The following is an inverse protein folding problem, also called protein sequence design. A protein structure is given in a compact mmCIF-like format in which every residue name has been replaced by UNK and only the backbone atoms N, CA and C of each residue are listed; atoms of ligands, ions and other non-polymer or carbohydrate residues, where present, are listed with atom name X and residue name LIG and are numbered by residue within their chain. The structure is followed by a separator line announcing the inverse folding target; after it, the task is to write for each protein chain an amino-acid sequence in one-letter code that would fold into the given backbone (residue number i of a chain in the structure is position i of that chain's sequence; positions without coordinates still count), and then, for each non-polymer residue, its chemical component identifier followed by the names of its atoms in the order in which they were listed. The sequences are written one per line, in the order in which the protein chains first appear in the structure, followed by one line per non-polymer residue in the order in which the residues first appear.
data_IF_366830629279
#
_entry.id   IF_366830629279
#
_cell.length_a   1.000
_cell.length_b   1.000
_cell.length_c   1.000
_cell.angle_alpha   90.00
_cell.angle_beta   90.00
_cell.angle_gamma   90.00
#
_symmetry.space_group_name_H-M   'P 1'
#
loop_
_entity.id
_entity.type
_entity.pdbx_description
1 polymer ?
#
# COMPACT_ATOMS: atom_id res chain seq x y z
N UNK A 1 -14.23 1.07 -3.45
CA UNK A 1 -12.70 1.48 -3.02
C UNK A 1 -12.09 -0.31 -2.81
N UNK A 2 -12.75 -1.19 -1.89
CA UNK A 2 -12.04 -2.16 -1.93
C UNK A 2 -11.90 -3.40 -3.16
N UNK A 3 -12.79 -3.60 -3.56
CA UNK A 3 -12.65 -4.01 -4.84
C UNK A 3 -11.58 -3.78 -6.12
N UNK A 4 -11.07 -2.27 -6.22
CA UNK A 4 -10.37 -1.83 -6.82
C UNK A 4 -9.21 -1.93 -6.36
N UNK A 5 -8.58 -1.75 -4.68
CA UNK A 5 -7.43 -2.03 -4.41
C UNK A 5 -6.94 -3.59 -4.41
N UNK A 6 -8.47 -4.58 -4.43
CA UNK A 6 -7.77 -6.07 -4.39
C UNK A 6 -7.24 -6.41 -6.17
N UNK A 7 -7.55 -5.51 -6.81
CA UNK A 7 -7.56 -5.97 -8.21
C UNK A 7 -6.19 -5.45 -8.48
N UNK A 8 -5.54 -4.04 -8.02
CA UNK A 8 -4.30 -3.47 -7.79
C UNK A 8 -3.53 -4.69 -7.42
N UNK A 9 -3.43 -5.50 -6.08
CA UNK A 9 -2.72 -6.18 -5.55
C UNK A 9 -2.77 -8.19 -6.48
N UNK A 10 -3.74 -8.15 -6.92
CA UNK A 10 -3.94 -8.69 -7.71
C UNK A 10 -2.66 -8.87 -9.25
N UNK A 11 -1.94 -8.19 -9.59
CA UNK A 11 -1.51 -7.60 -10.77
C UNK A 11 0.35 -7.28 -9.96
N UNK A 12 0.02 -7.13 -8.54
CA UNK A 12 1.53 -7.46 -8.48
C UNK A 12 1.83 -9.01 -7.73
N UNK A 13 3.64 -9.61 -8.09
CA UNK A 13 3.45 -10.94 -8.18
C UNK A 13 3.99 -11.10 -6.54
N UNK A 14 2.83 -11.12 -6.24
CA UNK A 14 3.14 -11.57 -4.62
C UNK A 14 2.45 -13.10 -4.20
N UNK A 15 3.54 -13.83 -3.49
CA UNK A 15 2.85 -14.95 -3.04
C UNK A 15 1.60 -15.39 -2.83
N UNK A 16 1.32 -16.29 -2.48
CA UNK A 16 -0.59 -16.32 -2.16
C UNK A 16 -0.47 -15.93 -0.76
N UNK A 17 0.35 -16.26 0.28
CA UNK A 17 0.31 -16.00 1.99
C UNK A 17 0.46 -14.62 1.94
N UNK A 18 1.01 -13.73 1.44
CA UNK A 18 1.09 -12.46 1.28
C UNK A 18 0.35 -11.69 0.65
N UNK A 19 -0.76 -12.30 -0.07
CA UNK A 19 -1.54 -11.66 -1.02
C UNK A 19 -2.90 -11.92 0.39
N UNK A 20 -3.04 -13.22 0.46
CA UNK A 20 -4.19 -12.98 1.56
C UNK A 20 -3.91 -11.79 2.78
N UNK A 21 -2.55 -11.88 3.29
CA UNK A 21 -2.48 -10.79 4.02
C UNK A 21 -3.18 -9.43 3.38
N UNK A 22 -2.18 -9.10 2.72
CA UNK A 22 -3.07 -7.96 1.87
C UNK A 22 -4.62 -7.59 1.71
N UNK A 23 -4.58 -8.67 1.01
CA UNK A 23 -6.43 -8.75 1.46
C UNK A 23 -7.32 -8.55 2.36
N UNK A 24 -6.65 -8.97 3.73
CA UNK A 24 -6.89 -8.86 5.17
C UNK A 24 -6.84 -7.43 5.44
N UNK A 25 -5.68 -6.63 5.00
CA UNK A 25 -5.79 -5.54 5.35
C UNK A 25 -6.32 -4.31 4.47
N UNK A 26 -6.63 -4.64 3.45
CA UNK A 26 -7.82 -3.99 2.36
C UNK A 26 -8.98 -4.20 3.33
N UNK A 27 -10.08 -5.14 3.73
CA UNK A 27 -10.70 -5.53 3.97
C UNK A 27 -10.92 -4.39 5.57
N UNK A 28 -9.75 -4.47 6.15
CA UNK A 28 -9.93 -3.82 7.43
C UNK A 28 -9.53 -2.04 7.52
N UNK A 29 -9.40 -1.33 5.80
CA UNK A 29 -9.98 -0.53 5.91
C UNK A 29 -11.19 0.60 5.89
N UNK A 30 -11.42 1.53 6.43
CA UNK A 30 -12.76 2.51 6.45
C UNK A 30 -13.38 2.67 5.14
N UNK A 31 -14.15 3.53 5.06
CA UNK A 31 -15.05 3.44 3.76
C UNK A 31 -14.67 5.09 3.29
N UNK A 32 -13.47 5.53 4.18
CA UNK A 32 -12.43 6.72 3.69
C UNK A 32 -11.21 6.23 3.10
N UNK A 33 -10.84 5.17 2.85
CA UNK A 33 -9.41 4.35 3.17
C UNK A 33 -8.37 4.51 3.98
N UNK A 34 -8.75 4.93 5.10
CA UNK A 34 -7.48 5.24 6.22
C UNK A 34 -7.83 3.30 6.91
N UNK A 35 -6.86 3.47 7.81
CA UNK A 35 -6.15 1.79 8.66
C UNK A 35 -6.54 2.11 9.92
N UNK A 36 -7.77 2.61 10.80
CA UNK A 36 -7.76 3.31 11.54
C UNK A 36 -7.80 2.32 13.12
N UNK A 37 -8.29 0.83 13.06
CA UNK A 37 -7.97 -0.01 13.53
C UNK A 37 -6.65 -0.56 14.26
N UNK A 38 -6.82 -1.38 15.27
CA UNK A 38 -5.12 -1.69 15.49
C UNK A 38 -4.49 -3.06 15.03
N UNK A 39 -3.45 -3.11 14.56
CA UNK A 39 -2.73 -4.61 13.82
C UNK A 39 -3.34 -6.23 14.82
N UNK A 40 -3.39 -6.03 15.83
CA UNK A 40 -4.13 -6.77 16.94
C UNK A 40 -5.18 -7.11 16.79
N UNK A 41 -6.45 -5.98 16.73
CA UNK A 41 -7.61 -6.80 16.09
C UNK A 41 -7.88 -7.12 14.83
N UNK A 42 -6.87 -6.68 14.11
CA UNK A 42 -7.41 -7.39 12.72
C UNK A 42 -6.50 -9.00 12.80
N UNK A 43 -5.59 -8.88 13.38
CA UNK A 43 -4.94 -10.27 13.61
C UNK A 43 -6.14 -11.34 14.39
N UNK A 44 -6.63 -10.54 15.52
CA UNK A 44 -7.38 -11.45 16.24
C UNK A 44 -8.62 -11.88 15.30
N UNK A 45 -9.43 -10.96 14.58
CA UNK A 45 -10.39 -11.27 13.67
C UNK A 45 -10.27 -12.16 12.44
N UNK A 46 -9.07 -12.06 12.02
CA UNK A 46 -8.48 -13.15 10.85
C UNK A 46 -7.90 -14.70 11.25
N UNK A 47 -7.89 -14.76 12.81
CA UNK A 47 -7.51 -15.65 13.40
C UNK A 47 -6.03 -16.20 13.27
N UNK A 48 -5.16 -14.65 13.42
CA UNK A 48 -3.67 -14.71 13.10
C UNK A 48 -3.33 -14.63 14.68
N UNK A 49 -1.78 -15.31 14.20
CA UNK A 49 -1.13 -15.05 15.99
C UNK A 49 -0.04 -13.36 15.93
N UNK A 50 -0.75 -12.76 16.60
CA UNK A 50 -0.25 -11.39 16.73
C UNK A 50 1.32 -11.69 16.75
N UNK A 51 1.71 -12.39 17.50
CA UNK A 51 3.50 -12.08 17.93
C UNK A 51 4.30 -12.76 16.87
N UNK A 52 3.64 -14.30 16.35
CA UNK A 52 4.13 -14.63 15.06
C UNK A 52 4.15 -13.85 13.56
N UNK A 53 2.76 -13.33 13.62
CA UNK A 53 2.42 -12.52 12.09
C UNK A 53 2.48 -11.06 11.95
N UNK A 54 2.92 -10.30 12.97
CA UNK A 54 3.03 -9.10 13.29
C UNK A 54 3.85 -8.39 12.12
N UNK A 55 4.99 -9.21 11.76
CA UNK A 55 5.90 -8.12 10.54
C UNK A 55 5.41 -8.59 9.37
N UNK A 56 4.68 -9.90 8.81
CA UNK A 56 3.92 -9.58 7.70
C UNK A 56 2.88 -9.20 7.44
N UNK A 57 2.05 -9.03 8.55
CA UNK A 57 0.86 -8.25 8.57
C UNK A 57 0.92 -6.33 8.26
N UNK A 58 2.38 -6.26 8.75
CA UNK A 58 2.56 -4.60 8.72
C UNK A 58 3.52 -4.43 7.37
N UNK A 59 3.73 -5.39 6.96
CA UNK A 59 4.38 -5.49 5.62
C UNK A 59 3.37 -5.76 4.44
N UNK A 60 2.20 -6.25 5.00
CA UNK A 60 0.95 -6.22 4.19
C UNK A 60 0.55 -5.08 3.97
N UNK A 61 0.50 -4.22 5.42
CA UNK A 61 -0.15 -2.83 5.12
C UNK A 61 0.94 -1.86 4.28
N UNK A 62 2.04 -2.22 4.56
CA UNK A 62 2.80 -1.00 3.68
C UNK A 62 2.83 -1.44 2.11
N UNK A 63 2.54 -2.81 1.76
CA UNK A 63 2.21 -2.91 0.42
C UNK A 63 0.73 -2.33 0.28
N UNK A 64 -0.01 -2.16 0.89
CA UNK A 64 -1.54 -1.76 0.43
C UNK A 64 -1.38 -0.06 0.48
N UNK A 65 -0.40 0.62 1.24
CA UNK A 65 0.42 1.87 1.43
C UNK A 65 1.13 2.22 0.17
N UNK A 66 1.26 1.61 -0.40
CA UNK A 66 1.95 1.81 -1.67
C UNK A 66 0.83 1.37 -2.92
N UNK A 67 -0.40 0.89 -2.76
CA UNK A 67 -1.31 0.80 -3.79
C UNK A 67 -1.62 2.49 -4.49
N UNK A 68 -2.95 2.66 -4.91
CA UNK A 68 -3.02 3.70 -5.67
C UNK A 68 -4.53 3.95 -5.07
N UNK A 69 -5.75 5.30 -4.31
CA UNK A 69 -4.17 6.57 -4.62
C UNK A 69 -3.99 6.70 -3.31
N UNK A 70 -2.56 7.38 -4.23
CA UNK A 70 -1.84 7.72 -3.38
C UNK A 70 -2.25 8.74 -1.67
N UNK A 71 -1.95 7.72 -0.75
CA UNK A 71 -2.49 7.95 0.51
C UNK A 71 -3.71 6.93 1.09
N UNK A 72 -3.71 5.81 0.43
CA UNK A 72 -4.81 4.63 0.61
C UNK A 72 -3.81 3.78 1.84
N UNK A 73 -4.93 3.83 3.19
CA UNK A 73 -4.20 3.05 4.11
C UNK A 73 -3.49 3.27 4.85
N UNK A 74 -3.39 5.19 5.17
CA UNK A 74 -2.75 5.74 6.31
C UNK A 74 -3.93 5.87 7.36
N UNK A 75 -3.33 5.84 8.91
CA UNK A 75 -3.58 6.05 10.07
C UNK A 75 -3.80 7.10 10.27
N UNK A 76 -3.53 7.92 9.93
CA UNK A 76 -4.11 9.65 10.23
C UNK A 76 -4.46 10.37 8.84
N UNK A 77 -4.63 11.77 9.06
CA UNK A 77 -4.40 12.31 7.60
C UNK A 77 -3.23 13.25 7.29
N UNK A 78 -1.96 13.47 8.46
CA UNK A 78 -0.94 13.72 8.31
C UNK A 78 0.01 12.46 7.49
N UNK A 79 -0.16 11.22 7.94
CA UNK A 79 0.46 10.36 7.42
C UNK A 79 0.39 10.15 5.82
N UNK A 80 -1.50 10.57 5.61
CA UNK A 80 -1.83 10.40 3.88
C UNK A 80 -1.37 11.37 3.24
N UNK A 81 -1.45 12.47 3.73
CA UNK A 81 -0.25 13.57 2.96
C UNK A 81 1.08 13.22 3.22
N UNK A 82 1.40 12.68 4.07
CA UNK A 82 2.94 12.17 3.61
C UNK A 82 3.55 11.00 2.86
N UNK A 83 2.17 10.03 2.59
CA UNK A 83 2.73 8.96 1.16
C UNK A 83 2.29 9.66 0.31
N UNK A 84 1.37 10.67 -0.04
CA UNK A 84 0.96 11.66 -1.09
C UNK A 84 2.12 12.41 -1.22
N UNK A 85 2.77 12.82 -0.86
CA UNK A 85 4.43 13.44 -0.64
C UNK A 85 5.58 12.83 -1.42
N UNK A 86 5.56 11.59 -0.13
CA UNK A 86 6.55 10.65 -0.78
C UNK A 86 6.67 9.98 -2.11
N UNK A 87 5.29 10.15 -2.92
CA UNK A 87 4.67 9.42 -4.23
C UNK A 87 4.90 10.59 -5.26
N UNK A 88 4.83 11.61 -4.77
CA UNK A 88 5.41 12.86 -5.76
C UNK A 88 6.71 12.69 -5.74
N UNK A 89 7.31 12.88 -5.15
CA UNK A 89 8.94 13.18 -4.74
C UNK A 89 9.60 11.61 -5.67
N UNK A 90 8.87 10.48 -5.48
CA UNK A 90 9.56 9.48 -5.96
C UNK A 90 9.35 9.64 -7.82
N UNK A 91 8.05 10.00 -8.12
CA UNK A 91 8.00 10.42 -9.35
C UNK A 91 8.36 11.21 -9.99
N UNK A 92 8.95 12.42 -9.53
CA UNK A 92 9.82 13.90 -9.45
C UNK A 92 11.34 13.17 -10.17
N UNK A 93 11.74 11.93 -8.86
CA UNK A 93 13.11 11.24 -9.34
C UNK A 93 13.33 10.65 -10.45
N UNK A 94 12.17 9.68 -10.62
CA UNK A 94 12.04 8.88 -12.09
C UNK A 94 12.09 9.46 -13.06
N UNK A 95 11.75 10.51 -13.08
CA UNK A 95 11.42 11.47 -14.32
C UNK A 95 12.88 12.01 -14.65
N UNK A 96 13.50 12.42 -13.71
CA UNK A 96 14.84 13.20 -13.65
C UNK A 96 15.73 12.08 -14.20
N UNK A 97 15.50 11.16 -14.24
CA UNK A 97 16.64 9.63 -14.00
C UNK A 97 16.29 8.87 -15.44
N UNK A 98 15.53 9.75 -16.54
CA UNK A 98 15.41 8.83 -17.65
C UNK A 98 16.03 10.28 -18.68
N UNK A 99 17.00 10.20 -19.05
CA UNK A 99 18.08 10.59 -20.28
C UNK A 99 17.46 9.91 -21.19
N UNK A 100 16.64 10.88 -22.22
CA UNK A 100 16.24 10.10 -23.64
C UNK A 100 15.31 10.65 -24.04
N UNK A 101 15.78 12.09 -24.73
CA UNK A 101 15.43 12.56 -25.93
C UNK A 101 16.90 13.39 -26.20
N UNK A 102 17.78 13.04 -26.72
CA UNK A 102 18.57 13.55 -27.42
C UNK A 102 18.17 13.62 -28.74
N UNK A 103 17.98 14.84 -29.23
CA UNK A 103 17.33 15.26 -30.73
C UNK A 103 18.32 15.19 -31.39
N UNK A 104 18.03 14.54 -32.76
CA UNK A 104 19.27 13.81 -33.23
C UNK A 104 19.13 15.32 -34.05
N UNK A 105 20.19 16.02 -35.01
CA UNK A 105 19.85 17.24 -35.81
C UNK A 105 20.81 16.79 -37.03
N UNK A 106 19.40 16.56 -37.71
CA UNK A 106 20.00 16.45 -39.69
C UNK A 106 20.44 17.40 -39.92
#
# INVERSE_FOLDING_TARGET
MHAHLRAQAERLPLPEAERTLVGTIIDALDDDGYFRQDLADVAARAGLDLERDYFELNTALRLVQSLQPAGVGARTLAESALLQMRRRVRGAAARRASPGSTRDPR
#
